data_IF_304933931853
#
_entry.id   IF_304933931853
#
_cell.length_a   1.000
_cell.length_b   1.000
_cell.length_c   1.000
_cell.angle_alpha   90.00
_cell.angle_beta   90.00
_cell.angle_gamma   90.00
#
_symmetry.space_group_name_H-M   'P 1'
#
loop_
_entity.id
_entity.type
_entity.pdbx_description
1 polymer ?
#
# COMPACT_ATOMS: atom_id res chain seq x y z
N UNK A 1 -8.60 0.49 -11.48
CA UNK A 1 -7.60 -0.54 -12.03
C UNK A 1 -8.56 -2.26 -12.66
N UNK A 2 -8.91 -1.87 -13.98
CA UNK A 2 -9.44 -2.78 -14.36
C UNK A 2 -8.54 -4.08 -14.50
N UNK A 3 -7.16 -4.14 -14.35
CA UNK A 3 -6.40 -5.56 -14.04
C UNK A 3 -6.34 -6.06 -12.56
N UNK A 4 -6.15 -5.41 -11.48
CA UNK A 4 -6.51 -5.67 -10.28
C UNK A 4 -8.12 -6.02 -10.40
N UNK A 5 -9.12 -5.27 -10.61
CA UNK A 5 -10.43 -6.37 -10.60
C UNK A 5 -10.83 -7.65 -11.42
N UNK A 6 -9.73 -7.93 -12.48
CA UNK A 6 -9.66 -8.79 -13.54
C UNK A 6 -9.54 -10.07 -12.71
N UNK A 7 -7.85 -9.63 -11.75
CA UNK A 7 -7.66 -10.45 -10.93
C UNK A 7 -8.22 -11.33 -9.76
N UNK A 8 -8.90 -10.15 -8.83
CA UNK A 8 -9.97 -10.43 -8.33
C UNK A 8 -11.09 -11.14 -8.28
N UNK A 9 -11.85 -10.88 -9.53
CA UNK A 9 -12.98 -11.65 -9.87
C UNK A 9 -11.94 -13.66 -10.50
N UNK A 10 -11.20 -13.45 -11.03
CA UNK A 10 -10.59 -14.66 -11.40
C UNK A 10 -9.87 -15.45 -9.79
N UNK A 11 -9.89 -14.63 -8.63
CA UNK A 11 -9.36 -15.24 -7.43
C UNK A 11 -10.89 -16.05 -7.40
N UNK A 12 -11.42 -15.26 -6.99
CA UNK A 12 -13.15 -15.70 -6.28
C UNK A 12 -13.43 -16.63 -7.32
N UNK A 13 -13.30 -17.18 -8.42
CA UNK A 13 -13.12 -18.58 -9.44
C UNK A 13 -12.36 -19.36 -8.65
N UNK A 14 -11.27 -19.06 -8.32
CA UNK A 14 -10.68 -20.17 -8.20
C UNK A 14 -10.64 -20.43 -6.79
N UNK A 15 -10.95 -19.57 -5.47
CA UNK A 15 -10.88 -20.19 -4.32
C UNK A 15 -11.97 -19.63 -3.26
N UNK A 16 -12.79 -21.04 -2.82
CA UNK A 16 -13.77 -21.08 -2.18
C UNK A 16 -14.08 -19.87 -1.15
N UNK A 17 -13.11 -19.58 -0.45
CA UNK A 17 -12.71 -18.51 0.67
C UNK A 17 -12.17 -17.70 0.23
N UNK A 18 -12.44 -16.10 -0.06
CA UNK A 18 -11.79 -15.04 -0.53
C UNK A 18 -12.52 -13.90 -0.47
N UNK A 19 -12.16 -13.00 0.14
CA UNK A 19 -12.89 -11.47 0.13
C UNK A 19 -12.01 -10.63 -1.06
N UNK A 20 -12.98 -9.59 -1.64
CA UNK A 20 -12.77 -8.54 -2.43
C UNK A 20 -12.88 -7.23 -2.30
N UNK A 21 -12.28 -6.43 -1.61
CA UNK A 21 -12.82 -4.89 -1.62
C UNK A 21 -12.32 -3.88 -2.96
N UNK A 22 -13.68 -3.22 -3.29
CA UNK A 22 -13.32 -2.58 -4.36
C UNK A 22 -13.20 -1.06 -4.26
N UNK A 23 -12.43 -0.41 -3.65
CA UNK A 23 -12.64 1.04 -3.12
C UNK A 23 -12.14 2.32 -4.21
N UNK A 24 -12.85 3.36 -3.99
CA UNK A 24 -13.50 4.27 -5.08
C UNK A 24 -12.16 5.65 -4.83
N UNK A 25 -12.39 6.30 -6.06
CA UNK A 25 -11.41 7.56 -5.78
C UNK A 25 -9.81 7.43 -5.17
N UNK A 26 -9.03 6.08 -5.21
CA UNK A 26 -7.99 5.91 -5.01
C UNK A 26 -6.70 7.35 -5.37
N UNK A 27 -7.39 7.48 -6.24
CA UNK A 27 -6.51 8.29 -7.08
C UNK A 27 -6.68 10.15 -6.40
N UNK A 28 -7.77 10.42 -5.68
CA UNK A 28 -8.23 11.41 -5.13
C UNK A 28 -7.83 11.39 -3.68
N UNK A 29 -6.45 10.08 -3.15
CA UNK A 29 -6.05 10.60 -1.51
C UNK A 29 -6.54 9.22 -1.02
N UNK A 30 -6.84 8.11 -1.74
CA UNK A 30 -7.82 6.94 -1.28
C UNK A 30 -8.71 7.08 -0.31
N UNK A 31 -9.74 7.78 -0.84
CA UNK A 31 -11.28 7.74 -0.21
C UNK A 31 -11.47 6.65 0.37
N UNK A 32 -11.92 5.70 -0.37
CA UNK A 32 -12.73 4.76 -0.48
C UNK A 32 -11.84 3.87 0.67
N UNK A 33 -10.63 3.78 0.41
CA UNK A 33 -9.95 2.60 1.46
C UNK A 33 -10.06 3.71 3.29
N UNK A 34 -9.50 5.06 3.08
CA UNK A 34 -10.16 5.71 4.58
C UNK A 34 -11.26 5.62 5.10
N UNK A 35 -12.75 5.06 4.28
CA UNK A 35 -13.70 5.17 5.32
C UNK A 35 -14.10 3.66 4.70
N UNK A 36 -13.28 2.81 5.09
CA UNK A 36 -13.73 0.97 5.15
C UNK A 36 -13.78 0.92 6.08
N UNK A 37 -14.68 -0.35 6.21
CA UNK A 37 -14.66 -0.92 7.78
C UNK A 37 -13.82 -1.35 7.71
N UNK A 38 -13.14 -1.79 9.04
CA UNK A 38 -12.03 -1.84 9.10
C UNK A 38 -12.26 -3.62 9.63
N UNK A 39 -13.40 -3.75 10.26
CA UNK A 39 -13.97 -5.20 10.34
C UNK A 39 -14.10 -6.41 9.62
N UNK A 40 -14.33 -5.81 7.83
CA UNK A 40 -13.96 -6.51 6.96
C UNK A 40 -12.76 -7.22 6.88
N UNK A 41 -12.01 -6.74 7.42
CA UNK A 41 -10.30 -7.17 7.30
C UNK A 41 -9.66 -8.42 8.31
N UNK A 42 -10.72 -8.26 9.55
CA UNK A 42 -10.34 -8.80 10.87
C UNK A 42 -10.37 -10.39 10.93
N UNK A 43 -10.70 -11.23 9.91
CA UNK A 43 -10.68 -12.75 9.36
C UNK A 43 -9.56 -12.79 8.53
N UNK A 44 -9.03 -11.77 8.07
CA UNK A 44 -8.07 -12.08 6.45
C UNK A 44 -6.38 -12.22 7.22
N UNK A 45 -5.92 -13.51 6.38
CA UNK A 45 -4.69 -14.23 6.56
C UNK A 45 -3.48 -13.29 6.20
N UNK A 46 -3.90 -12.18 5.22
CA UNK A 46 -3.25 -11.33 4.46
C UNK A 46 -3.84 -10.26 3.71
N UNK A 47 -3.43 -9.48 3.26
CA UNK A 47 -4.24 -8.40 1.94
C UNK A 47 -3.12 -8.31 1.59
N UNK A 48 -3.77 -8.69 -0.34
CA UNK A 48 -2.97 -8.01 -1.50
C UNK A 48 -3.75 -6.98 -2.25
N UNK A 49 -2.97 -5.89 -2.97
CA UNK A 49 -3.67 -4.88 -3.49
C UNK A 49 -2.92 -5.14 -5.15
N UNK A 50 -3.55 -5.66 -5.98
CA UNK A 50 -3.01 -5.65 -7.52
C UNK A 50 -3.42 -4.18 -8.40
N UNK A 51 -2.50 -2.91 -7.81
CA UNK A 51 -3.12 -1.80 -8.88
C UNK A 51 -1.38 -0.67 -8.58
N UNK A 52 -0.25 -1.66 -9.55
CA UNK A 52 0.36 -1.23 -9.59
C UNK A 52 1.08 -1.02 -11.07
N UNK A 53 1.51 0.08 -11.92
CA UNK A 53 1.69 -0.56 -13.24
C UNK A 53 3.06 -1.30 -13.42
N UNK A 54 3.26 -1.58 -14.43
CA UNK A 54 4.33 -2.97 -14.62
C UNK A 54 4.21 -4.25 -14.69
N UNK A 55 5.10 -4.68 -14.62
CA UNK A 55 4.80 -6.34 -14.49
C UNK A 55 6.13 -6.97 -13.32
N UNK A 56 7.12 -6.12 -12.56
CA UNK A 56 8.25 -6.67 -11.41
C UNK A 56 8.16 -6.25 -9.81
N UNK A 57 7.47 -5.06 -10.05
CA UNK A 57 7.12 -4.64 -8.06
C UNK A 57 6.36 -5.33 -7.69
N UNK A 58 6.86 -5.83 -6.67
CA UNK A 58 5.78 -6.36 -5.38
C UNK A 58 6.23 -5.17 -3.98
N UNK A 59 5.58 -4.56 -3.65
CA UNK A 59 5.71 -3.17 -2.72
C UNK A 59 5.20 -4.08 -1.30
N UNK A 60 6.27 -3.82 -0.97
CA UNK A 60 6.42 -4.26 0.28
C UNK A 60 6.88 -3.35 1.11
N UNK A 61 6.96 -1.81 1.20
CA UNK A 61 6.93 -0.89 1.91
C UNK A 61 6.99 0.33 1.21
N UNK A 62 6.21 1.20 1.79
CA UNK A 62 6.06 2.42 1.28
C UNK A 62 6.46 4.02 2.81
N UNK A 63 6.97 4.48 2.23
CA UNK A 63 7.33 5.96 2.84
C UNK A 63 8.09 5.65 4.32
N UNK A 64 9.12 4.29 4.30
CA UNK A 64 9.62 3.96 5.13
C UNK A 64 8.87 2.91 6.17
N UNK A 65 7.68 2.65 6.09
CA UNK A 65 6.99 1.54 6.52
C UNK A 65 6.79 0.29 5.90
N UNK A 66 7.28 -0.64 6.76
CA UNK A 66 7.06 -1.82 6.49
C UNK A 66 5.57 -2.43 5.98
N UNK A 67 5.23 -2.77 5.02
CA UNK A 67 3.58 -3.68 5.14
C UNK A 67 3.36 -4.93 4.84
N UNK A 68 4.70 -5.63 5.55
CA UNK A 68 4.39 -7.39 5.39
C UNK A 68 5.65 -7.74 6.05
N UNK A 69 5.93 -9.02 6.86
CA UNK A 69 7.10 -9.69 7.73
C UNK A 69 8.14 -9.98 6.47
N UNK A 70 9.00 -10.23 6.76
CA UNK A 70 9.91 -10.95 6.10
C UNK A 70 9.72 -12.34 5.77
N UNK A 71 9.11 -13.24 6.86
CA UNK A 71 8.48 -14.56 6.67
C UNK A 71 7.67 -14.17 5.29
N UNK A 72 6.39 -13.32 5.29
CA UNK A 72 5.71 -13.04 4.13
C UNK A 72 6.27 -12.96 2.81
N UNK A 73 7.43 -11.87 2.87
CA UNK A 73 8.21 -11.88 1.41
C UNK A 73 8.59 -12.86 1.13
N UNK A 74 9.33 -13.87 2.08
CA UNK A 74 10.12 -14.93 2.13
C UNK A 74 9.13 -16.45 1.08
N UNK A 75 8.09 -16.43 1.80
CA UNK A 75 7.37 -17.17 0.98
C UNK A 75 6.18 -16.73 0.00
N UNK A 76 6.44 -15.89 -0.11
CA UNK A 76 5.71 -15.25 -1.69
C UNK A 76 6.70 -15.43 -2.51
N UNK A 77 7.77 -16.25 -2.38
CA UNK A 77 9.10 -16.24 -3.24
C UNK A 77 8.77 -15.71 -4.66
N UNK A 78 8.94 -14.27 -4.50
CA UNK A 78 8.33 -12.95 -5.75
C UNK A 78 9.44 -13.35 -6.62
N UNK A 79 11.04 -13.54 -6.69
CA UNK A 79 12.06 -13.81 -7.37
C UNK A 79 11.47 -14.79 -8.49
N UNK A 80 10.42 -15.79 -8.50
CA UNK A 80 10.51 -17.10 -9.31
C UNK A 80 9.31 -16.81 -10.13
N UNK A 81 8.68 -15.30 -9.58
CA UNK A 81 7.66 -15.05 -10.73
C UNK A 81 8.10 -13.93 -11.31
N UNK A 82 9.40 -13.76 -11.00
CA UNK A 82 9.94 -12.21 -11.68
C UNK A 82 9.71 -10.78 -11.31
N UNK A 83 9.19 -10.87 -10.24
CA UNK A 83 8.99 -9.72 -9.15
C UNK A 83 10.07 -9.93 -8.16
N UNK A 84 9.83 -8.13 -7.38
CA UNK A 84 11.25 -8.01 -6.49
C UNK A 84 10.10 -7.12 -5.62
N UNK A 85 10.78 -7.15 -4.27
CA UNK A 85 10.41 -6.65 -2.96
C UNK A 85 10.94 -5.04 -3.11
N UNK A 86 10.11 -4.10 -3.64
CA UNK A 86 10.56 -2.57 -3.35
C UNK A 86 9.59 -1.53 -2.53
N UNK A 87 10.16 -0.87 -2.60
CA UNK A 87 9.50 0.48 -2.03
C UNK A 87 8.22 1.43 -2.85
N UNK A 88 7.38 1.78 -2.32
CA UNK A 88 6.21 2.42 -3.62
C UNK A 88 5.54 3.72 -2.91
N UNK A 89 4.01 4.02 -3.61
CA UNK A 89 4.16 5.52 -3.16
C UNK A 89 2.39 4.90 -2.20
N UNK A 90 1.94 6.29 -2.08
CA UNK A 90 0.85 5.51 -1.12
C UNK A 90 -0.71 5.44 -2.12
N UNK A 91 -1.15 4.17 -1.85
CA UNK A 91 -2.07 3.80 -2.08
C UNK A 91 -2.95 3.23 -1.45
N UNK A 92 -3.76 2.09 -1.81
CA UNK A 92 -5.23 1.72 -0.50
C UNK A 92 -4.41 1.02 0.36
N UNK A 93 -3.53 -0.52 0.13
CA UNK A 93 -3.41 -0.94 0.85
C UNK A 93 -2.17 -0.13 2.57
N UNK A 94 -1.54 1.25 2.02
CA UNK A 94 -1.04 1.83 2.90
C UNK A 94 -1.90 2.28 3.77
N UNK A 95 -2.81 2.96 3.22
CA UNK A 95 -4.11 3.52 4.10
C UNK A 95 -4.55 2.41 5.21
N UNK A 96 -4.66 1.60 4.48
CA UNK A 96 -5.31 0.80 5.56
C UNK A 96 -4.48 0.07 6.85
N UNK A 97 -3.43 -0.11 6.00
CA UNK A 97 -2.21 -0.44 7.35
C UNK A 97 -1.98 0.55 8.32
N UNK A 98 -2.23 1.96 7.81
CA UNK A 98 -1.87 2.99 8.70
C UNK A 98 -3.56 3.29 9.58
N UNK A 99 -4.56 2.96 9.16
CA UNK A 99 -5.81 2.52 9.86
C UNK A 99 -5.92 1.50 10.96
N UNK A 100 -4.49 0.41 11.16
CA UNK A 100 -4.47 -0.46 11.93
C UNK A 100 -5.11 -2.17 11.21
N UNK A 101 -4.35 -2.09 9.84
CA UNK A 101 -4.45 -3.51 9.31
C UNK A 101 -3.53 -4.13 10.23
N UNK A 102 -3.90 -5.54 10.94
CA UNK A 102 -2.77 -6.13 11.80
C UNK A 102 -2.27 -7.45 10.81
N UNK A 103 -2.66 -7.36 9.89
CA UNK A 103 -1.80 -8.30 8.72
C UNK A 103 -0.71 -7.78 7.77
N UNK A 104 0.00 -8.93 7.51
CA UNK A 104 0.88 -8.33 6.16
C UNK A 104 0.18 -7.98 5.00
N UNK A 105 0.48 -6.67 4.20
CA UNK A 105 -0.15 -6.04 2.97
C UNK A 105 0.86 -6.05 1.64
N UNK A 106 0.73 -6.04 1.06
CA UNK A 106 1.19 -5.39 -0.26
C UNK A 106 0.42 -5.57 -1.70
N UNK A 107 1.21 -4.38 -2.35
CA UNK A 107 0.78 -3.81 -3.56
C UNK A 107 1.76 -4.57 -5.00
N UNK A 108 1.33 -5.01 -6.10
CA UNK A 108 1.86 -5.86 -7.22
C UNK A 108 1.45 -5.17 -8.27
N UNK A 109 2.21 -5.07 -9.09
CA UNK A 109 2.47 -4.72 -10.74
C UNK A 109 1.61 -5.86 -11.50
N UNK A 110 0.49 -5.44 -11.97
CA UNK A 110 -0.42 -6.30 -12.75
C UNK A 110 -0.48 -5.73 -14.42
N UNK A 111 0.32 -5.30 -14.56
CA UNK A 111 0.97 -5.68 -16.01
C UNK A 111 -0.10 -4.45 -16.99
N UNK A 112 -0.22 -3.08 -16.15
CA UNK A 112 -0.27 -2.08 -17.29
C UNK A 112 0.62 -1.06 -17.19
N UNK A 113 0.00 -0.25 -18.83
CA UNK A 113 1.27 0.52 -18.69
C UNK A 113 0.80 1.85 -19.32
N UNK A 114 1.72 3.33 -19.14
CA UNK A 114 1.65 4.52 -19.36
C UNK A 114 -0.24 5.08 -18.87
N UNK A 115 0.08 4.78 -17.50
CA UNK A 115 -1.20 4.83 -16.31
C UNK A 115 -1.88 6.54 -16.87
N UNK A 116 -3.06 6.95 -16.38
CA UNK A 116 -3.86 7.96 -16.78
C UNK A 116 -3.25 8.66 -17.95
N UNK A 117 -2.98 7.95 -18.95
CA UNK A 117 -3.33 8.60 -20.23
C UNK A 117 -3.87 8.13 -21.40
N UNK A 118 -4.35 8.34 -22.56
CA UNK A 118 -4.97 7.71 -23.54
C UNK A 118 -4.59 6.47 -24.28
N UNK A 119 -3.10 6.70 -23.96
CA UNK A 119 -2.60 5.28 -24.45
C UNK A 119 -2.30 4.55 -23.50
N UNK A 120 -2.87 4.34 -22.31
CA UNK A 120 -2.81 3.04 -21.52
C UNK A 120 -3.07 2.08 -22.20
N UNK A 121 -2.89 1.21 -21.94
CA UNK A 121 -2.63 -0.29 -22.42
C UNK A 121 -2.32 -1.55 -21.08
N UNK A 122 -2.84 -2.60 -21.18
CA UNK A 122 -2.17 -3.67 -20.67
C UNK A 122 -1.80 -4.99 -21.49
N UNK A 123 -0.75 -5.60 -21.13
CA UNK A 123 -0.01 -6.71 -21.27
C UNK A 123 -0.58 -8.15 -21.05
N UNK A 124 -1.32 -8.49 -21.86
CA UNK A 124 -1.64 -9.92 -21.51
C UNK A 124 -1.05 -10.82 -20.50
N UNK A 125 0.20 -11.26 -21.17
CA UNK A 125 0.94 -12.12 -20.33
C UNK A 125 1.26 -11.23 -18.73
N UNK A 126 1.79 -9.94 -19.01
CA UNK A 126 2.02 -9.52 -17.56
C UNK A 126 0.76 -9.80 -16.53
N UNK A 127 -0.41 -9.43 -17.31
CA UNK A 127 -1.46 -9.43 -15.96
C UNK A 127 -1.99 -11.11 -15.43
N UNK A 128 -1.65 -11.90 -16.33
CA UNK A 128 -1.87 -13.81 -16.26
C UNK A 128 0.08 -13.88 -15.43
N UNK A 129 0.57 -13.20 -15.47
CA UNK A 129 2.07 -13.62 -14.72
C UNK A 129 1.54 -13.10 -13.16
N UNK A 130 0.84 -11.87 -13.13
CA UNK A 130 0.28 -11.28 -12.05
C UNK A 130 -0.59 -12.33 -11.22
N UNK A 131 -1.85 -13.06 -12.06
CA UNK A 131 -2.65 -13.56 -11.45
C UNK A 131 -1.92 -14.67 -10.95
N UNK A 132 -0.99 -15.43 -11.18
CA UNK A 132 -0.35 -16.54 -11.24
C UNK A 132 0.76 -16.57 -9.56
N UNK A 133 0.89 -15.30 -9.85
CA UNK A 133 1.99 -14.87 -8.64
C UNK A 133 0.68 -14.42 -7.09
N UNK A 134 -0.15 -14.19 -7.62
CA UNK A 134 -1.33 -13.64 -6.61
C UNK A 134 -1.59 -15.02 -5.83
N UNK A 135 -2.39 -15.69 -6.92
CA UNK A 135 -2.72 -17.35 -6.87
C UNK A 135 -0.95 -18.42 -5.91
N UNK A 136 -0.10 -17.77 -6.31
CA UNK A 136 0.83 -18.72 -5.26
C UNK A 136 0.69 -18.44 -3.67
N UNK A 137 1.03 -16.95 -3.74
CA UNK A 137 0.88 -16.32 -2.52
C UNK A 137 -0.38 -16.77 -1.71
N UNK A 138 -1.83 -16.64 -2.30
CA UNK A 138 -2.67 -17.16 -1.43
C UNK A 138 -2.52 -18.74 -0.81
N UNK A 139 -1.90 -19.86 -1.69
CA UNK A 139 -1.87 -20.74 -1.63
C UNK A 139 -0.63 -21.14 -0.77
N UNK A 140 0.76 -20.61 -0.88
CA UNK A 140 2.00 -20.81 0.18
C UNK A 140 1.65 -19.84 1.64
N UNK A 141 0.75 -19.37 1.54
CA UNK A 141 0.35 -18.52 2.96
C UNK A 141 -0.92 -19.36 3.91
N UNK A 142 -0.93 -20.03 4.46
CA UNK A 142 -2.01 -20.85 5.18
C UNK A 142 -2.59 -20.17 6.32
N UNK A 143 -1.65 -19.40 7.21
CA UNK A 143 -2.19 -18.75 8.26
C UNK A 143 -1.90 -17.42 7.91
N UNK A 144 -2.47 -16.75 9.37
CA UNK A 144 -2.28 -15.24 9.70
C UNK A 144 -1.29 -15.11 9.53
N UNK A 145 -0.53 -13.90 8.54
CA UNK A 145 0.71 -13.40 8.77
C UNK A 145 0.15 -11.81 9.17
N UNK A 146 0.26 -12.11 10.70
CA UNK A 146 0.47 -10.62 11.41
C UNK A 146 1.14 -10.56 11.70
N UNK A 147 0.86 -8.97 11.46
CA UNK A 147 1.87 -7.63 10.93
C UNK A 147 1.40 -6.16 11.45
N UNK A 148 1.63 -5.60 12.63
CA UNK A 148 1.82 -3.94 12.96
C UNK A 148 2.80 -3.39 12.35
N UNK A 149 2.83 -2.53 11.63
CA UNK A 149 4.33 -1.75 12.02
C UNK A 149 3.95 -0.60 13.35
N UNK A 150 5.28 -1.04 13.61
CA UNK A 150 5.59 0.11 14.33
C UNK A 150 4.99 1.29 14.74
N UNK A 151 4.38 2.11 15.69
CA UNK A 151 3.16 3.33 15.52
C UNK A 151 4.83 4.42 14.85
N UNK A 152 4.19 4.99 13.75
CA UNK A 152 5.38 5.86 13.12
C UNK A 152 5.61 6.57 14.53
N UNK A 153 6.29 7.72 14.94
CA UNK A 153 7.12 8.22 15.99
C UNK A 153 6.94 9.88 14.81
N UNK A 154 6.25 10.22 14.97
CA UNK A 154 5.72 11.40 13.88
C UNK A 154 6.51 12.90 14.38
N UNK A 155 6.93 13.34 13.43
CA UNK A 155 8.34 14.17 14.26
C UNK A 155 7.24 15.33 14.84
N UNK A 156 5.92 15.72 14.90
CA UNK A 156 5.11 16.51 15.24
C UNK A 156 3.67 16.20 14.97
N UNK A 157 2.71 17.15 15.87
CA UNK A 157 1.54 16.26 15.76
C UNK A 157 0.92 17.51 14.40
N UNK A 158 -0.02 16.62 13.83
CA UNK A 158 -0.36 17.69 12.32
C UNK A 158 0.11 17.07 11.21
N UNK A 159 1.39 15.98 11.09
CA UNK A 159 1.77 15.74 10.09
C UNK A 159 0.84 15.17 8.77
N UNK A 160 -0.28 14.91 8.84
CA UNK A 160 -1.44 14.14 8.35
C UNK A 160 -1.90 15.32 7.60
N UNK A 161 -2.54 16.40 8.80
CA UNK A 161 -3.11 17.50 8.27
C UNK A 161 -2.20 18.46 7.14
N UNK A 162 -0.83 18.11 7.03
CA UNK A 162 0.22 18.89 6.19
C UNK A 162 0.26 18.49 5.06
N UNK A 163 0.03 17.10 4.51
CA UNK A 163 0.12 16.39 3.44
C UNK A 163 -1.01 15.83 2.79
N UNK A 164 -2.22 16.81 3.14
CA UNK A 164 -3.64 16.92 2.21
C UNK A 164 -4.50 15.62 2.17
N UNK A 165 -4.49 15.50 3.69
CA UNK A 165 -5.29 14.06 4.00
C UNK A 165 -7.03 15.05 4.87
N UNK A 166 -7.07 16.24 4.30
CA UNK A 166 -8.32 16.76 4.35
C UNK A 166 -7.67 18.15 3.93
N UNK A 167 -8.70 18.68 2.50
CA UNK A 167 -8.88 19.86 1.78
C UNK A 167 -8.91 20.99 2.15
N UNK A 168 -7.17 21.59 2.75
CA UNK A 168 -6.97 22.76 3.15
C UNK A 168 -7.05 23.78 2.37
N UNK A 169 -7.89 24.87 2.43
CA UNK A 169 -7.74 25.80 1.63
C UNK A 169 -6.25 26.56 1.98
N UNK A 170 -5.51 27.21 0.10
CA UNK A 170 -4.03 27.82 0.25
C UNK A 170 -3.50 28.66 1.47
N UNK A 171 -4.80 29.25 2.13
CA UNK A 171 -4.77 30.46 3.24
C UNK A 171 -4.26 29.04 4.58
N UNK A 172 -5.05 28.58 4.56
CA UNK A 172 -4.76 27.18 5.83
C UNK A 172 -3.10 26.60 5.42
N UNK A 173 -2.97 26.24 4.63
CA UNK A 173 -1.52 25.85 4.09
C UNK A 173 -0.30 26.34 4.99
N UNK A 174 -0.77 28.07 4.00
CA UNK A 174 0.21 28.90 4.60
C UNK A 174 0.38 29.41 6.04
N UNK A 175 -1.31 29.33 6.90
CA UNK A 175 -0.84 29.27 8.40
C UNK A 175 -0.34 28.29 9.40
N UNK A 176 -0.27 27.05 8.48
CA UNK A 176 0.42 25.78 9.10
C UNK A 176 1.55 26.06 8.84
N UNK A 177 2.22 26.08 7.81
CA UNK A 177 3.75 26.48 7.57
C UNK A 177 4.57 27.27 7.95
N UNK A 178 3.50 28.34 8.33
CA UNK A 178 4.50 29.79 9.43
C UNK A 178 4.01 29.25 10.29
N UNK A 179 3.60 28.52 11.25
CA UNK A 179 3.87 27.82 12.72
C UNK A 179 4.53 27.30 12.45
N UNK A 180 5.07 26.08 11.67
CA UNK A 180 6.27 25.15 11.22
C UNK A 180 7.26 25.44 11.53
N UNK A 181 7.59 26.89 10.76
CA UNK A 181 8.69 27.41 10.23
C UNK A 181 9.47 28.25 11.57
N UNK A 182 8.23 28.49 12.36
CA UNK A 182 8.29 29.50 13.51
C UNK A 182 8.82 28.99 15.07
N UNK A 183 8.49 27.56 15.06
CA UNK A 183 8.31 26.60 16.09
C UNK A 183 10.21 25.80 15.86
N UNK A 184 10.70 25.88 15.16
CA UNK A 184 12.04 25.45 14.28
C UNK A 184 12.82 26.09 14.99
N UNK A 185 13.20 26.78 16.40
CA UNK A 185 14.58 27.41 16.74
C UNK A 185 14.90 26.48 17.36
N UNK A 186 16.01 25.95 16.50
CA UNK A 186 17.46 25.27 16.40
C UNK A 186 17.80 25.32 18.20
N UNK A 187 17.86 24.08 18.23
CA UNK A 187 18.68 23.52 19.87
C UNK A 187 20.00 22.87 19.13
N UNK A 188 20.67 23.17 19.06
CA UNK A 188 22.18 22.23 18.24
C UNK A 188 22.32 20.95 19.25
N UNK A 189 22.47 20.29 18.38
CA UNK A 189 22.89 18.57 18.72
C UNK A 189 24.45 19.09 19.50
N UNK A 190 24.16 19.04 20.59
CA UNK A 190 25.88 18.40 21.17
C UNK A 190 26.39 17.10 20.77
N UNK A 191 27.45 17.34 19.98
CA UNK A 191 28.50 16.08 19.86
C UNK A 191 29.32 16.22 21.12
N UNK A 192 29.20 15.03 21.59
CA UNK A 192 29.65 14.06 22.38
C UNK A 192 30.36 12.83 22.10
N UNK A 193 31.26 13.01 21.30
CA UNK A 193 32.28 11.96 21.43
C UNK A 193 33.07 11.64 22.14
N UNK A 194 32.98 10.63 22.87
CA UNK A 194 34.20 9.92 23.33
C UNK A 194 33.82 8.35 23.34
#
# INVERSE_FOLDING_TARGET
DKNGIWICLKCLEDFKVMKCAFFVQEENGCIGSREADMTFFSDCRFVLQCDRRGNSDFVTRIHGTELCTCDFIGCAAAPKYGYQPVEGATTDVYVLKRRGLPVSCANISCGYYEPHTDREYTILDDLHKCYRFVRHIVIAHKTVSVHSPEPEQYPFPGYYELFGIGGYSEEEYQRIMKRFISGCSRKPLKKDFI
#
